data_IF_672991399982
#
_entry.id   IF_672991399982
#
_cell.length_a   1.000
_cell.length_b   1.000
_cell.length_c   1.000
_cell.angle_alpha   90.00
_cell.angle_beta   90.00
_cell.angle_gamma   90.00
#
_symmetry.space_group_name_H-M   'P 1'
#
loop_
_entity.id
_entity.type
_entity.pdbx_description
1 polymer ?
#
# COMPACT_ATOMS: atom_id res chain seq x y z
N UNK A 1 -11.72 24.29 -31.67
CA UNK A 1 -11.31 23.11 -31.92
C UNK A 1 -10.39 22.79 -31.03
N UNK A 2 -10.40 21.30 -30.32
CA UNK A 2 -9.66 21.00 -29.39
C UNK A 2 -8.60 19.93 -30.01
N UNK A 3 -7.28 20.02 -29.87
CA UNK A 3 -6.36 19.23 -30.34
C UNK A 3 -6.25 18.01 -28.89
N UNK A 4 -6.91 16.86 -29.13
CA UNK A 4 -6.69 15.95 -27.92
C UNK A 4 -5.10 14.98 -28.33
N UNK A 5 -4.08 15.55 -27.57
CA UNK A 5 -2.89 15.29 -27.56
C UNK A 5 -2.93 13.56 -27.68
N UNK A 6 -2.25 12.53 -28.15
CA UNK A 6 -2.37 11.11 -28.15
C UNK A 6 -1.41 11.12 -26.41
N UNK A 7 -2.12 10.74 -25.45
CA UNK A 7 -1.37 10.13 -24.59
C UNK A 7 -0.08 9.02 -24.39
N UNK A 8 1.05 9.61 -24.98
CA UNK A 8 2.30 8.94 -25.28
C UNK A 8 3.02 8.69 -23.99
N UNK A 9 2.24 7.73 -23.11
CA UNK A 9 2.57 7.64 -22.19
C UNK A 9 2.46 6.10 -21.86
N UNK A 10 3.32 4.81 -21.45
CA UNK A 10 2.96 3.28 -20.88
C UNK A 10 1.96 3.44 -19.68
N UNK A 11 0.96 2.54 -19.68
CA UNK A 11 -0.30 2.37 -19.09
C UNK A 11 0.89 1.36 -17.64
N UNK A 12 0.91 2.25 -16.63
CA UNK A 12 1.91 1.83 -15.70
C UNK A 12 0.67 0.43 -14.91
N UNK A 13 -0.29 0.84 -15.11
CA UNK A 13 -1.11 0.09 -14.70
C UNK A 13 -1.03 -1.56 -15.36
N UNK A 14 -0.99 -1.17 -16.80
CA UNK A 14 -0.53 -2.89 -17.63
C UNK A 14 0.84 -3.33 -17.34
N UNK A 15 1.55 -2.69 -16.96
CA UNK A 15 3.29 -2.88 -16.82
C UNK A 15 2.80 -3.97 -15.54
N UNK A 16 2.70 -3.01 -14.59
CA UNK A 16 2.44 -3.93 -13.13
C UNK A 16 1.51 -5.29 -13.28
N UNK A 17 0.36 -5.16 -13.93
CA UNK A 17 -0.10 -6.27 -13.99
C UNK A 17 0.94 -7.70 -14.76
N UNK A 18 1.10 -6.83 -15.42
CA UNK A 18 2.19 -8.26 -16.30
C UNK A 18 3.24 -8.83 -15.77
N UNK A 19 4.00 -7.98 -14.56
CA UNK A 19 5.01 -8.43 -13.75
C UNK A 19 4.54 -8.92 -12.24
N UNK A 20 3.39 -8.27 -12.17
CA UNK A 20 2.67 -9.63 -11.26
C UNK A 20 2.48 -10.93 -11.57
N UNK A 21 1.89 -11.02 -12.57
CA UNK A 21 0.97 -12.14 -13.38
C UNK A 21 2.58 -13.21 -14.02
N UNK A 22 3.50 -12.91 -14.48
CA UNK A 22 4.85 -13.28 -14.79
C UNK A 22 5.48 -13.86 -13.51
N UNK A 23 5.22 -12.99 -12.30
CA UNK A 23 5.82 -13.38 -10.99
C UNK A 23 5.03 -14.53 -10.51
N UNK A 24 3.37 -14.46 -10.48
CA UNK A 24 2.75 -15.64 -9.78
C UNK A 24 2.77 -16.53 -10.98
N UNK A 25 3.09 -16.64 -11.92
CA UNK A 25 3.49 -17.83 -12.95
C UNK A 25 4.20 -18.11 -12.65
N UNK A 26 5.13 -17.59 -12.37
CA UNK A 26 7.03 -18.02 -11.65
C UNK A 26 6.99 -18.88 -10.43
N UNK A 27 5.83 -18.61 -9.76
CA UNK A 27 5.50 -18.80 -8.20
C UNK A 27 4.80 -20.25 -8.09
N UNK A 28 3.61 -20.09 -8.99
CA UNK A 28 2.59 -21.13 -8.98
C UNK A 28 2.50 -22.43 -9.29
N UNK A 29 2.85 -21.88 -10.91
CA UNK A 29 3.20 -22.98 -12.41
C UNK A 29 4.44 -23.95 -11.83
N UNK A 30 5.37 -23.28 -11.42
CA UNK A 30 7.15 -24.06 -11.27
C UNK A 30 7.18 -25.20 -10.19
N UNK A 31 7.11 -26.29 -10.86
CA UNK A 31 6.86 -27.31 -9.47
C UNK A 31 7.94 -27.39 -8.24
N UNK A 32 9.19 -26.57 -8.13
CA UNK A 32 9.99 -26.43 -7.13
C UNK A 32 9.60 -25.39 -6.20
N UNK A 33 8.74 -24.23 -6.40
CA UNK A 33 8.42 -23.35 -5.95
C UNK A 33 6.97 -23.81 -4.92
N UNK A 34 5.84 -24.50 -5.59
CA UNK A 34 4.62 -25.66 -5.31
C UNK A 34 5.57 -26.58 -3.94
N UNK A 35 6.59 -26.78 -3.54
CA UNK A 35 6.89 -27.60 -2.77
C UNK A 35 7.20 -27.00 -1.36
N UNK A 36 7.50 -25.60 -1.48
CA UNK A 36 7.24 -24.66 -0.52
C UNK A 36 5.99 -23.96 0.24
N UNK A 37 5.34 -23.55 -1.15
CA UNK A 37 3.88 -23.31 -0.71
C UNK A 37 2.76 -24.41 -0.20
N UNK A 38 3.33 -25.63 -0.52
CA UNK A 38 2.81 -26.75 0.20
C UNK A 38 3.29 -26.54 1.78
N UNK A 39 4.48 -26.23 2.40
CA UNK A 39 4.79 -26.49 3.93
C UNK A 39 4.90 -25.30 4.38
N UNK A 40 4.18 -24.21 3.78
CA UNK A 40 3.72 -22.92 4.44
C UNK A 40 2.50 -22.16 4.25
N UNK A 41 1.77 -22.40 5.03
CA UNK A 41 0.30 -21.71 4.49
C UNK A 41 0.43 -20.26 4.10
N UNK A 42 1.18 -19.27 5.31
CA UNK A 42 1.58 -18.19 4.81
C UNK A 42 1.90 -17.60 3.70
N UNK A 43 2.96 -18.43 3.18
CA UNK A 43 2.96 -18.07 2.09
C UNK A 43 1.81 -18.37 0.80
N UNK A 44 0.90 -19.09 1.19
CA UNK A 44 -0.37 -19.50 0.43
C UNK A 44 -0.95 -17.92 0.59
N UNK A 45 -1.26 -17.57 1.73
CA UNK A 45 -2.05 -16.28 1.87
C UNK A 45 -1.56 -15.29 1.64
N UNK A 46 -0.07 -14.77 1.43
CA UNK A 46 0.15 -13.85 0.52
C UNK A 46 0.44 -13.94 -0.88
N UNK A 47 0.33 -15.02 -1.55
CA UNK A 47 0.30 -15.63 -3.02
C UNK A 47 -1.25 -15.67 -3.52
N UNK A 48 -2.21 -15.91 -2.09
CA UNK A 48 -3.15 -15.38 -2.88
C UNK A 48 -3.85 -14.00 -2.72
N UNK A 49 -3.42 -12.87 -2.06
CA UNK A 49 -3.32 -11.55 -1.78
C UNK A 49 -2.45 -10.54 -3.00
N UNK A 50 -1.66 -11.62 -3.69
CA UNK A 50 -1.27 -10.90 -5.07
C UNK A 50 -2.28 -11.41 -6.37
N UNK A 51 -2.74 -12.55 -5.82
CA UNK A 51 -4.06 -12.84 -7.17
C UNK A 51 -4.78 -12.10 -7.12
N UNK A 52 -5.73 -11.69 -5.83
CA UNK A 52 -6.92 -10.87 -6.00
C UNK A 52 -6.28 -9.53 -5.96
N UNK A 53 -4.97 -8.73 -5.97
CA UNK A 53 -4.57 -7.58 -6.37
C UNK A 53 -4.24 -7.58 -7.59
N UNK A 54 -4.00 -8.78 -8.32
CA UNK A 54 -3.77 -8.87 -9.94
C UNK A 54 -5.71 -8.77 -10.43
N UNK A 55 -6.40 -9.43 -9.65
CA UNK A 55 -7.21 -9.06 -10.53
C UNK A 55 -8.47 -7.67 -10.32
N UNK A 56 -7.80 -7.32 -9.16
CA UNK A 56 -8.33 -5.69 -9.02
C UNK A 56 -7.58 -4.86 -10.21
N UNK A 57 -6.00 -4.86 -10.55
CA UNK A 57 -5.69 -4.41 -11.90
C UNK A 57 -6.45 -4.77 -13.42
N UNK A 58 -6.92 -5.72 -13.01
CA UNK A 58 -7.78 -6.14 -14.64
C UNK A 58 -8.57 -5.64 -14.69
N UNK A 59 -9.61 -5.57 -13.45
CA UNK A 59 -10.70 -4.65 -13.98
C UNK A 59 -10.32 -3.14 -13.89
N UNK A 60 -9.68 -2.81 -13.31
CA UNK A 60 -9.37 -1.46 -13.89
C UNK A 60 -8.57 -1.06 -14.99
N UNK A 61 -8.01 -1.91 -15.61
CA UNK A 61 -7.44 -1.62 -17.10
C UNK A 61 -8.99 -2.47 -17.85
N UNK A 62 -9.85 -3.00 -17.59
CA UNK A 62 -10.85 -3.14 -18.42
C UNK A 62 -11.72 -2.15 -18.43
N UNK A 63 -12.22 -1.23 -17.36
CA UNK A 63 -12.42 -0.29 -17.39
C UNK A 63 -11.36 1.04 -18.12
N UNK A 64 -10.57 1.24 -18.05
CA UNK A 64 -9.71 1.84 -18.40
C UNK A 64 -10.11 1.80 -19.96
N UNK A 65 -9.66 0.58 -20.73
CA UNK A 65 -9.71 0.28 -22.36
C UNK A 65 -11.07 0.89 -22.40
N UNK A 66 -12.27 -0.30 -21.53
CA UNK A 66 -13.65 0.18 -22.17
C UNK A 66 -13.81 1.58 -22.40
N UNK A 67 -13.66 2.62 -21.40
CA UNK A 67 -13.22 4.20 -21.46
C UNK A 67 -12.54 5.35 -22.84
N UNK A 68 -11.10 4.26 -23.09
CA UNK A 68 -10.65 5.11 -24.16
C UNK A 68 -11.23 4.54 -25.65
N UNK A 69 -11.23 6.19 -26.62
CA UNK A 69 -11.71 5.97 -27.60
C UNK A 69 -10.41 5.16 -28.12
N UNK A 70 -10.21 4.19 -28.29
CA UNK A 70 -9.77 3.28 -29.43
C UNK A 70 -9.75 2.63 -30.57
N UNK A 71 -9.21 2.63 -31.61
CA UNK A 71 -10.07 2.45 -32.67
C UNK A 71 -10.11 0.73 -32.68
N UNK A 72 -11.12 0.37 -33.38
CA UNK A 72 -12.09 -0.85 -33.46
C UNK A 72 -11.08 -1.92 -33.39
N UNK A 73 -9.91 -1.89 -34.07
CA UNK A 73 -9.02 -3.48 -34.06
C UNK A 73 -7.92 -3.20 -32.98
N UNK A 74 -7.45 -2.36 -32.28
CA UNK A 74 -6.86 -2.12 -31.35
C UNK A 74 -7.58 -2.38 -30.09
N UNK A 75 -8.79 -2.45 -30.13
CA UNK A 75 -9.85 -2.48 -29.04
C UNK A 75 -9.87 -4.38 -28.83
N UNK A 76 -9.98 -4.76 -30.40
CA UNK A 76 -10.57 -6.10 -30.30
C UNK A 76 -9.18 -6.99 -29.37
N UNK A 77 -7.69 -6.60 -30.00
CA UNK A 77 -6.45 -7.16 -29.54
C UNK A 77 -5.96 -6.90 -28.18
N UNK A 78 -6.45 -6.03 -27.87
CA UNK A 78 -6.53 -5.28 -26.50
C UNK A 78 -7.25 -6.60 -25.91
N UNK A 79 -8.44 -6.61 -25.88
CA UNK A 79 -9.37 -7.45 -25.34
C UNK A 79 -9.23 -8.97 -25.80
N UNK A 80 -8.11 -9.18 -26.42
CA UNK A 80 -8.12 -11.11 -26.37
C UNK A 80 -6.74 -10.41 -25.98
N UNK A 81 -5.93 -9.48 -25.20
CA UNK A 81 -4.86 -10.03 -24.62
C UNK A 81 -5.24 -9.87 -23.01
N UNK A 82 -6.10 -9.04 -22.74
CA UNK A 82 -7.25 -9.22 -21.46
C UNK A 82 -8.19 -10.62 -21.14
N UNK A 83 -8.31 -10.67 -22.38
CA UNK A 83 -9.21 -12.53 -21.91
C UNK A 83 -8.13 -13.82 -21.37
N UNK A 84 -6.73 -13.40 -22.10
CA UNK A 84 -6.12 -14.45 -21.93
C UNK A 84 -5.42 -14.40 -20.48
N UNK A 85 -5.20 -13.28 -20.04
CA UNK A 85 -4.76 -12.78 -18.84
C UNK A 85 -6.02 -13.21 -18.02
N UNK A 86 -6.94 -13.24 -17.77
CA UNK A 86 -7.97 -13.66 -17.19
C UNK A 86 -7.96 -15.27 -17.24
N UNK A 87 -7.96 -15.83 -18.05
CA UNK A 87 -8.06 -17.13 -17.98
C UNK A 87 -6.48 -17.44 -17.06
N UNK A 88 -5.31 -17.17 -17.52
CA UNK A 88 -4.17 -17.29 -16.97
C UNK A 88 -4.75 -17.17 -15.27
N UNK A 89 -5.02 -16.09 -14.77
CA UNK A 89 -5.26 -15.76 -13.46
C UNK A 89 -6.71 -16.66 -13.16
N UNK A 90 -7.65 -17.43 -13.69
CA UNK A 90 -8.07 -18.61 -13.48
C UNK A 90 -7.70 -19.81 -13.32
N UNK A 91 -6.66 -20.14 -13.90
CA UNK A 91 -5.18 -21.37 -13.84
C UNK A 91 -4.79 -21.11 -12.69
N UNK A 92 -3.97 -19.99 -12.17
CA UNK A 92 -3.90 -19.81 -11.15
C UNK A 92 -4.22 -20.19 -9.78
N UNK A 93 -5.30 -19.37 -9.30
CA UNK A 93 -6.48 -19.62 -8.65
C UNK A 93 -7.12 -20.91 -8.19
N UNK A 94 -7.09 -21.42 -9.74
CA UNK A 94 -7.46 -23.26 -9.55
C UNK A 94 -6.25 -23.89 -8.59
N UNK A 95 -5.07 -23.42 -9.29
CA UNK A 95 -3.85 -24.33 -8.43
C UNK A 95 -3.66 -23.80 -7.13
N UNK A 96 -4.34 -22.30 -6.70
CA UNK A 96 -3.99 -21.97 -5.59
C UNK A 96 -5.35 -22.93 -4.28
N UNK A 97 -6.18 -22.96 -5.25
CA UNK A 97 -7.27 -24.10 -4.21
C UNK A 97 -6.63 -25.60 -4.38
N UNK A 98 -6.23 -25.76 -5.31
CA UNK A 98 -6.10 -27.52 -4.88
C UNK A 98 -4.70 -27.61 -3.92
N UNK A 99 -3.77 -26.69 -3.83
CA UNK A 99 -2.50 -26.56 -2.88
C UNK A 99 -3.15 -25.57 -1.77
N UNK A 100 -4.44 -25.20 -1.48
CA UNK A 100 -4.95 -25.17 -0.20
C UNK A 100 -5.38 -26.51 0.43
N UNK A 101 -6.37 -27.07 -0.20
CA UNK A 101 -6.96 -28.63 -0.17
C UNK A 101 -6.02 -29.37 0.21
N UNK A 102 -5.04 -29.40 -0.30
CA UNK A 102 -4.18 -30.68 -0.04
C UNK A 102 -3.08 -30.72 1.20
N UNK A 103 -3.22 -28.90 1.64
CA UNK A 103 -2.88 -29.18 3.42
C UNK A 103 -4.19 -29.09 4.15
N UNK A 104 -5.54 -29.75 4.00
CA UNK A 104 -6.28 -29.63 4.82
C UNK A 104 -6.41 -31.05 4.61
N UNK A 105 -5.78 -32.21 3.90
CA UNK A 105 -5.76 -33.71 4.06
C UNK A 105 -4.56 -33.87 4.74
N UNK A 106 -3.69 -33.24 4.49
CA UNK A 106 -2.10 -33.25 5.65
C UNK A 106 -2.73 -33.53 6.96
N UNK A 107 -3.33 -32.65 7.51
CA UNK A 107 -3.68 -32.31 8.47
C UNK A 107 -4.51 -33.07 9.10
N UNK A 108 -5.35 -34.01 8.38
CA UNK A 108 -6.54 -34.94 8.90
C UNK A 108 -5.54 -36.64 9.20
N UNK A 109 -4.40 -36.27 8.31
CA UNK A 109 -3.79 -37.91 9.14
C UNK A 109 -2.96 -37.60 9.85
N UNK A 110 -2.96 -36.51 11.07
CA UNK A 110 -2.53 -36.86 11.95
C UNK A 110 -3.69 -37.26 13.56
N UNK A 111 -4.15 -38.27 13.25
CA UNK A 111 -4.67 -39.09 14.31
C UNK A 111 -3.93 -39.09 15.63
N UNK A 112 -4.30 -38.60 16.43
CA UNK A 112 -4.53 -39.68 17.69
C UNK A 112 -3.21 -39.79 18.54
N UNK A 113 -2.90 -38.60 19.47
CA UNK A 113 -2.46 -38.73 20.58
C UNK A 113 -3.98 -37.61 21.77
N UNK A 114 -4.42 -38.43 22.38
CA UNK A 114 -4.99 -38.11 23.60
C UNK A 114 -3.46 -37.90 24.30
N UNK A 115 -2.80 -37.16 25.33
CA UNK A 115 -2.13 -36.71 25.94
C UNK A 115 -2.75 -35.27 26.85
N UNK A 116 -3.46 -35.65 27.79
CA UNK A 116 -3.16 -34.57 29.21
C UNK A 116 -2.21 -34.57 29.60
N UNK A 117 -1.69 -33.55 29.31
CA UNK A 117 -0.33 -32.79 29.88
C UNK A 117 -0.36 -31.10 29.69
N UNK A 118 -0.78 -30.62 31.08
CA UNK A 118 -0.78 -29.60 31.43
C UNK A 118 0.78 -28.69 31.52
N UNK A 119 0.41 -27.62 31.07
CA UNK A 119 1.95 -26.52 31.22
C UNK A 119 3.16 -26.70 30.62
N UNK A 120 3.53 -26.28 29.59
CA UNK A 120 4.63 -25.70 29.28
C UNK A 120 4.54 -25.24 28.05
N UNK A 121 4.07 -24.02 28.19
CA UNK A 121 4.41 -22.96 26.67
C UNK A 121 5.85 -22.25 27.13
N UNK A 122 6.85 -22.17 26.40
CA UNK A 122 7.86 -21.68 26.09
C UNK A 122 7.54 -19.98 25.84
N UNK A 123 7.58 -18.98 26.92
CA UNK A 123 6.69 -17.49 26.68
C UNK A 123 8.41 -16.97 25.82
N UNK A 124 8.58 -17.08 25.16
CA UNK A 124 9.63 -16.06 24.16
C UNK A 124 9.74 -14.49 23.57
N UNK A 125 8.47 -14.42 24.24
CA UNK A 125 8.60 -12.58 24.08
C UNK A 125 8.14 -11.48 24.83
N UNK A 126 9.17 -11.09 25.92
CA UNK A 126 8.63 -9.95 26.88
C UNK A 126 7.08 -9.43 26.66
N UNK A 127 7.04 -9.57 28.03
CA UNK A 127 5.14 -9.30 28.25
C UNK A 127 5.55 -7.77 28.58
N UNK A 128 5.14 -6.73 27.73
CA UNK A 128 4.94 -5.62 28.22
C UNK A 128 3.70 -5.02 29.22
N UNK A 129 3.38 -5.03 30.16
CA UNK A 129 2.20 -4.45 30.49
C UNK A 129 1.52 -3.46 29.91
N UNK A 130 0.75 -3.57 29.32
CA UNK A 130 -0.20 -1.95 28.83
C UNK A 130 -0.63 -1.56 29.46
N UNK A 131 -1.05 -0.62 30.60
CA UNK A 131 -1.75 0.13 30.63
C UNK A 131 -1.81 1.49 30.38
N UNK A 132 -2.35 1.72 28.95
CA UNK A 132 -2.30 2.98 28.30
C UNK A 132 -3.23 2.08 27.07
N UNK A 133 -4.21 3.21 26.46
CA UNK A 133 -5.41 2.41 25.78
C UNK A 133 -4.24 3.28 24.71
N UNK A 134 -4.27 3.20 23.43
CA UNK A 134 -3.96 3.82 22.30
C UNK A 134 -4.53 5.49 21.85
N UNK A 135 -4.04 6.44 22.42
CA UNK A 135 -4.61 7.48 21.95
C UNK A 135 -4.15 7.90 20.64
N UNK A 136 -4.61 7.77 19.78
CA UNK A 136 -4.30 8.10 18.54
C UNK A 136 -4.43 9.68 18.31
N UNK A 137 -3.19 10.28 18.62
CA UNK A 137 -3.01 12.07 18.72
C UNK A 137 -2.35 12.03 17.21
N UNK A 138 -3.18 12.12 16.30
CA UNK A 138 -2.47 12.93 15.17
C UNK A 138 -1.92 14.13 15.23
N UNK A 139 -0.29 14.22 15.34
CA UNK A 139 0.41 15.26 15.18
C UNK A 139 2.20 14.92 14.89
N UNK A 140 2.03 15.02 13.52
CA UNK A 140 3.20 15.27 13.60
C UNK A 140 5.09 14.57 14.11
N UNK A 141 4.80 13.57 14.87
CA UNK A 141 5.44 13.14 15.18
C UNK A 141 6.55 11.39 14.65
N UNK A 142 5.86 11.23 13.21
CA UNK A 142 6.15 10.58 12.69
C UNK A 142 7.84 9.89 12.39
N UNK A 143 8.81 11.27 12.80
CA UNK A 143 10.06 11.57 12.61
C UNK A 143 11.10 10.86 12.96
N UNK A 144 10.62 10.53 14.85
CA UNK A 144 11.42 10.13 15.69
C UNK A 144 11.56 8.64 15.39
N UNK A 145 10.83 7.98 15.03
CA UNK A 145 10.89 6.49 15.30
C UNK A 145 11.39 5.89 13.95
N UNK A 146 11.20 6.89 12.67
CA UNK A 146 12.08 6.73 11.11
C UNK A 146 13.68 6.99 11.63
N UNK A 147 13.98 8.20 11.84
CA UNK A 147 15.18 8.38 12.40
C UNK A 147 15.97 7.77 13.38
N UNK A 148 14.95 6.91 14.61
CA UNK A 148 15.98 5.59 15.28
C UNK A 148 15.99 4.02 14.66
N UNK A 149 15.27 4.31 14.21
CA UNK A 149 15.19 3.18 13.05
C UNK A 149 16.37 3.19 11.81
N UNK A 150 16.86 4.10 10.70
CA UNK A 150 18.11 4.39 10.04
C UNK A 150 18.91 4.65 10.87
N UNK A 151 18.90 5.03 11.97
CA UNK A 151 20.65 5.04 13.15
C UNK A 151 21.12 3.98 13.71
N UNK A 152 19.98 2.87 13.69
CA UNK A 152 20.04 1.42 13.84
C UNK A 152 20.39 0.58 12.44
N UNK A 153 19.88 1.13 11.62
CA UNK A 153 20.68 0.14 10.50
C UNK A 153 22.06 0.83 9.54
N UNK A 154 22.58 2.14 10.25
CA UNK A 154 23.59 3.00 9.71
C UNK A 154 24.99 2.16 11.08
N UNK A 155 24.33 1.93 12.18
CA UNK A 155 25.25 1.24 12.82
C UNK A 155 25.12 -0.44 12.73
N UNK A 156 24.69 -0.90 11.83
CA UNK A 156 24.75 -2.39 11.21
C UNK A 156 25.89 -2.01 9.91
N UNK A 157 25.96 -1.21 9.28
CA UNK A 157 27.04 -1.13 7.96
C UNK A 157 28.48 -0.18 8.48
N UNK A 158 28.43 0.22 9.54
CA UNK A 158 29.70 0.99 10.16
C UNK A 158 30.52 -0.41 11.06
N UNK A 159 29.47 -1.41 11.32
CA UNK A 159 30.13 -2.67 11.95
C UNK A 159 31.06 -3.75 10.87
N UNK A 160 31.31 -3.25 10.05
CA UNK A 160 32.14 -4.45 9.15
C UNK A 160 32.99 -3.21 8.00
N UNK A 161 34.13 -2.70 8.79
CA UNK A 161 35.39 -3.02 8.32
C UNK A 161 36.29 -1.80 8.31
N UNK A 162 37.73 -0.90 8.94
CA UNK A 162 38.77 -1.93 8.83
C UNK A 162 39.25 -1.60 10.25
N UNK A 163 40.51 -2.69 10.63
CA UNK A 163 41.88 -2.58 11.07
C UNK A 163 41.96 -1.32 12.49
N UNK A 164 42.10 -2.06 13.89
CA UNK A 164 42.91 -1.78 14.54
C UNK A 164 43.88 -2.86 15.21
N UNK A 165 45.28 -3.66 15.06
CA UNK A 165 46.55 -3.77 15.66
C UNK A 165 46.13 -3.98 16.93
N UNK A 166 46.44 -5.12 17.12
CA UNK A 166 47.09 -5.81 18.53
C UNK A 166 47.59 -6.96 18.40
N UNK A 167 49.29 -7.34 18.90
CA UNK A 167 50.01 -8.48 18.20
C UNK A 167 49.38 -9.72 18.88
N UNK A 168 49.22 -11.14 18.40
CA UNK A 168 49.66 -12.38 18.66
C UNK A 168 50.42 -13.02 18.48
N UNK A 169 51.55 -13.23 18.56
CA UNK A 169 52.70 -13.82 17.88
C UNK A 169 52.23 -15.57 18.79
N UNK A 170 51.74 -16.47 17.90
CA UNK A 170 51.64 -17.73 18.24
C UNK A 170 51.22 -18.27 17.32
N UNK A 171 52.20 -19.02 16.34
CA UNK A 171 52.04 -20.63 16.04
C UNK A 171 50.61 -21.48 15.47
N UNK A 172 51.16 -21.61 13.86
CA UNK A 172 49.80 -21.97 13.51
C UNK A 172 50.11 -22.63 12.34
N UNK A 173 51.86 -22.46 12.06
CA UNK A 173 51.99 -22.87 10.20
C UNK A 173 52.60 -24.03 10.04
N UNK A 174 52.90 -24.84 10.99
CA UNK A 174 53.48 -26.18 10.87
C UNK A 174 52.55 -27.16 10.52
N UNK A 175 51.32 -27.62 9.72
CA UNK A 175 51.09 -28.52 9.85
C UNK A 175 50.62 -28.92 7.79
N UNK A 176 51.19 -27.97 6.92
CA UNK A 176 50.62 -28.30 5.72
C UNK A 176 52.45 -28.39 4.61
N UNK A 177 53.38 -28.14 5.49
CA UNK A 177 54.66 -28.89 4.34
C UNK A 177 55.11 -30.49 4.72
N UNK A 178 53.49 -30.75 4.12
CA UNK A 178 53.83 -32.89 3.54
C UNK A 178 52.56 -33.42 2.82
N UNK A 179 52.72 -32.88 1.67
CA UNK A 179 51.98 -33.18 0.55
C UNK A 179 52.98 -32.98 -0.93
N UNK A 180 54.66 -32.94 -0.93
CA UNK A 180 54.94 -33.13 -2.12
C UNK A 180 55.10 -34.05 -2.73
N UNK A 181 53.61 -34.39 -3.68
CA UNK A 181 53.93 -35.61 -4.80
C UNK A 181 52.82 -35.93 -5.38
N UNK A 182 52.41 -34.84 -6.00
CA UNK A 182 51.80 -35.01 -7.56
C UNK A 182 51.41 -33.98 -7.86
N UNK A 183 52.20 -32.57 -8.15
CA UNK A 183 52.71 -31.42 -8.62
C UNK A 183 52.73 -31.53 -10.14
N UNK A 184 52.09 -31.76 -10.98
CA UNK A 184 52.04 -32.06 -12.52
C UNK A 184 50.37 -31.23 -13.16
N UNK A 185 49.36 -31.35 -12.66
CA UNK A 185 48.18 -30.88 -13.01
C UNK A 185 47.36 -29.87 -12.06
N UNK A 186 47.74 -30.12 -10.99
CA UNK A 186 47.12 -28.88 -10.07
C UNK A 186 47.20 -27.53 -10.06
N UNK A 187 48.22 -27.24 -10.79
CA UNK A 187 48.79 -25.58 -11.36
C UNK A 187 47.42 -25.59 -12.11
N UNK A 188 47.20 -25.63 -13.27
CA UNK A 188 46.43 -25.34 -14.57
C UNK A 188 44.95 -25.18 -13.45
N UNK A 189 43.95 -26.19 -12.53
CA UNK A 189 43.01 -26.07 -11.83
C UNK A 189 42.73 -24.92 -10.84
N UNK A 190 43.98 -24.41 -10.26
CA UNK A 190 44.23 -23.58 -9.45
C UNK A 190 44.62 -21.98 -10.39
N UNK A 191 45.26 -21.96 -11.61
CA UNK A 191 45.23 -20.85 -12.53
C UNK A 191 43.69 -20.90 -13.28
N UNK A 192 42.97 -21.57 -13.50
CA UNK A 192 41.52 -21.62 -13.79
C UNK A 192 40.64 -20.91 -12.60
N UNK A 193 40.81 -21.42 -11.56
CA UNK A 193 40.23 -21.04 -10.28
C UNK A 193 40.44 -19.31 -10.07
N UNK A 194 41.96 -18.94 -10.15
CA UNK A 194 42.24 -17.84 -9.86
C UNK A 194 41.77 -16.72 -11.27
N UNK A 195 41.65 -17.09 -12.38
CA UNK A 195 41.03 -16.64 -13.86
C UNK A 195 39.31 -16.35 -13.92
N UNK A 196 38.54 -17.35 -13.25
CA UNK A 196 37.58 -17.94 -12.15
C UNK A 196 36.87 -16.43 -11.67
N UNK A 197 37.40 -16.50 -10.20
CA UNK A 197 37.21 -15.39 -9.36
C UNK A 197 37.54 -13.76 -9.93
N UNK A 198 38.77 -13.67 -10.94
CA UNK A 198 38.67 -12.19 -11.92
C UNK A 198 37.43 -12.34 -12.38
N UNK A 199 37.07 -12.69 -13.30
CA UNK A 199 36.02 -12.82 -14.37
C UNK A 199 34.35 -12.23 -13.37
N UNK A 200 34.61 -12.91 -12.32
CA UNK A 200 33.48 -12.90 -10.82
C UNK A 200 33.38 -11.56 -11.12
N UNK A 201 34.63 -10.49 -10.74
CA UNK A 201 34.91 -9.38 -9.79
C UNK A 201 34.49 -8.54 -10.82
N UNK A 202 35.27 -8.31 -12.13
CA UNK A 202 34.85 -7.46 -13.28
C UNK A 202 33.44 -7.57 -13.41
N UNK A 203 32.91 -8.71 -13.29
CA UNK A 203 31.20 -9.26 -13.39
C UNK A 203 30.20 -7.99 -12.22
N UNK A 204 30.89 -8.48 -11.19
CA UNK A 204 30.09 -7.75 -9.89
C UNK A 204 30.83 -6.42 -10.13
N UNK A 205 31.86 -5.94 -10.51
CA UNK A 205 31.97 -3.96 -10.75
C UNK A 205 31.08 -3.96 -11.85
N UNK A 206 30.75 -4.39 -13.20
CA UNK A 206 30.04 -3.74 -14.01
C UNK A 206 28.83 -4.07 -13.52
N UNK A 207 28.07 -4.85 -12.91
CA UNK A 207 26.71 -5.09 -12.25
C UNK A 207 26.82 -3.93 -11.35
N UNK A 208 27.31 -3.57 -10.63
CA UNK A 208 27.66 -2.34 -9.39
C UNK A 208 27.24 -1.26 -10.41
N UNK A 209 28.27 -0.80 -11.33
CA UNK A 209 28.10 0.40 -12.11
C UNK A 209 27.07 0.58 -13.32
N UNK A 210 26.37 -0.35 -13.66
CA UNK A 210 24.97 -0.70 -14.12
C UNK A 210 23.66 -0.19 -13.08
N UNK A 211 23.86 -0.93 -12.20
CA UNK A 211 22.97 -0.34 -11.06
C UNK A 211 22.81 0.82 -10.46
N UNK A 212 24.21 1.39 -10.34
CA UNK A 212 24.54 2.99 -9.72
C UNK A 212 23.64 3.86 -10.71
N UNK A 213 24.12 3.39 -12.05
CA UNK A 213 23.66 4.45 -13.81
C UNK A 213 21.90 3.94 -13.58
N UNK A 214 21.54 2.86 -13.16
CA UNK A 214 20.00 2.93 -13.13
C UNK A 214 19.43 3.79 -11.96
N UNK A 215 20.05 3.52 -10.49
CA UNK A 215 19.87 4.71 -9.43
C UNK A 215 19.69 5.87 -9.94
N UNK A 216 20.95 6.32 -10.64
CA UNK A 216 20.78 7.83 -11.33
C UNK A 216 19.83 8.27 -12.13
N UNK A 217 19.25 6.98 -13.39
CA UNK A 217 18.38 7.01 -13.90
C UNK A 217 17.22 7.14 -13.11
N UNK A 218 17.14 6.56 -12.48
CA UNK A 218 15.62 6.27 -11.44
C UNK A 218 15.66 7.87 -10.89
N UNK A 219 16.56 8.45 -9.77
CA UNK A 219 16.77 9.61 -9.38
C UNK A 219 16.54 10.87 -10.05
N UNK A 220 16.69 11.01 -11.17
CA UNK A 220 16.85 12.02 -12.17
C UNK A 220 14.80 11.64 -12.90
N UNK A 221 14.52 10.66 -13.08
CA UNK A 221 13.13 10.15 -13.49
C UNK A 221 12.42 11.19 -12.54
N UNK A 222 12.51 10.58 -10.83
CA UNK A 222 11.65 11.08 -9.58
C UNK A 222 11.93 12.38 -9.54
N UNK A 223 13.44 13.24 -10.30
CA UNK A 223 13.40 14.66 -9.99
C UNK A 223 12.04 15.47 -11.15
N UNK A 224 11.97 14.63 -12.41
CA UNK A 224 11.42 15.23 -13.12
C UNK A 224 9.97 15.04 -12.84
N UNK A 225 9.30 13.75 -12.10
CA UNK A 225 8.23 13.57 -11.67
C UNK A 225 8.04 14.57 -10.50
N UNK A 226 8.70 14.85 -9.77
CA UNK A 226 8.28 15.76 -8.62
C UNK A 226 8.06 17.43 -9.59
N UNK A 227 8.74 17.85 -10.23
CA UNK A 227 8.88 18.88 -11.07
C UNK A 227 7.33 18.87 -11.47
N UNK A 228 6.55 17.86 -12.21
CA UNK A 228 5.25 17.89 -12.68
C UNK A 228 4.48 17.76 -11.58
N UNK A 229 4.61 16.81 -10.67
CA UNK A 229 4.09 17.20 -9.23
C UNK A 229 3.46 18.70 -8.67
N UNK A 230 4.94 19.31 -8.61
CA UNK A 230 4.24 20.52 -7.94
C UNK A 230 3.42 21.20 -8.62
N UNK A 231 2.82 21.46 -10.03
CA UNK A 231 2.42 22.17 -10.63
C UNK A 231 0.75 21.62 -10.72
N UNK A 232 0.79 20.36 -10.30
CA UNK A 232 -0.62 19.83 -9.83
C UNK A 232 -1.21 19.66 -8.19
N UNK A 233 -0.21 19.83 -7.78
CA UNK A 233 -0.17 20.53 -5.99
C UNK A 233 -0.33 21.92 -6.38
N UNK A 234 0.48 22.77 -6.75
CA UNK A 234 0.08 24.48 -7.32
C UNK A 234 -1.70 24.39 -7.42
N UNK A 235 -2.12 23.81 -8.56
CA UNK A 235 -3.51 23.92 -8.93
C UNK A 235 -4.57 23.44 -7.63
N UNK A 236 -3.62 22.08 -7.16
CA UNK A 236 -4.83 21.37 -6.19
C UNK A 236 -5.07 22.49 -5.14
N UNK A 237 -3.97 23.75 -4.83
CA UNK A 237 -3.94 24.50 -3.30
C UNK A 237 -4.76 25.51 -4.05
N UNK A 238 -4.65 25.99 -5.28
CA UNK A 238 -5.47 27.31 -6.00
C UNK A 238 -6.95 26.77 -5.74
N UNK A 239 -7.01 25.49 -6.00
CA UNK A 239 -8.83 25.18 -6.56
C UNK A 239 -8.93 24.52 -4.63
N UNK A 240 -8.59 24.27 -3.87
CA UNK A 240 -8.99 24.49 -2.61
C UNK A 240 -9.17 25.92 -2.09
N UNK A 241 -8.69 26.75 -2.16
CA UNK A 241 -8.57 27.93 -2.02
C UNK A 241 -9.55 28.65 -2.47
N UNK A 242 -9.95 28.34 -3.76
CA UNK A 242 -11.40 28.95 -4.32
C UNK A 242 -12.19 27.77 -4.22
N UNK A 243 -12.40 27.11 -3.53
CA UNK A 243 -13.50 25.89 -2.41
C UNK A 243 -13.63 26.52 -1.52
N UNK A 244 -12.68 26.99 -0.63
CA UNK A 244 -12.76 27.43 0.69
C UNK A 244 -13.55 28.59 0.43
N UNK A 245 -13.07 29.83 -0.58
CA UNK A 245 -13.66 31.07 -0.28
C UNK A 245 -15.48 31.10 -1.31
N UNK A 246 -15.44 30.06 -1.76
CA UNK A 246 -16.68 29.42 -2.38
C UNK A 246 -17.90 28.77 -0.82
N UNK A 247 -17.04 27.94 0.01
CA UNK A 247 -17.63 27.68 0.99
C UNK A 247 -17.97 28.92 2.19
N UNK A 248 -17.27 29.68 2.46
CA UNK A 248 -17.18 31.01 3.09
C UNK A 248 -18.62 31.51 2.25
N UNK A 249 -18.63 32.01 1.38
CA UNK A 249 -19.10 32.75 0.51
C UNK A 249 -21.04 32.23 0.50
N UNK A 250 -20.89 31.12 0.68
CA UNK A 250 -21.89 30.27 0.63
C UNK A 250 -22.14 29.99 2.11
N UNK A 251 -21.37 29.58 3.25
CA UNK A 251 -21.74 30.30 4.53
C UNK A 251 -22.07 31.21 4.78
N UNK A 252 -21.56 32.27 4.72
CA UNK A 252 -22.21 33.78 5.01
C UNK A 252 -23.64 34.03 3.87
N UNK A 253 -24.16 33.56 3.13
CA UNK A 253 -25.23 33.90 2.79
C UNK A 253 -26.37 32.61 3.04
N UNK A 254 -26.10 31.72 3.50
CA UNK A 254 -26.79 30.81 4.48
C UNK A 254 -26.97 30.84 5.77
N UNK A 255 -25.71 31.59 6.39
CA UNK A 255 -25.65 32.62 7.99
C UNK A 255 -26.86 33.65 7.64
N UNK A 256 -26.83 34.38 7.07
CA UNK A 256 -27.95 35.20 6.61
C UNK A 256 -29.50 34.79 6.42
N UNK A 257 -29.28 33.84 5.83
CA UNK A 257 -30.94 33.27 5.61
C UNK A 257 -31.13 32.80 7.02
N UNK A 258 -30.47 31.54 7.78
CA UNK A 258 -30.68 31.40 8.68
C UNK A 258 -30.71 32.57 9.96
N UNK A 259 -30.56 33.38 10.01
CA UNK A 259 -30.82 34.92 11.00
C UNK A 259 -32.21 35.31 10.59
N UNK A 260 -32.63 35.01 9.17
CA UNK A 260 -34.05 35.31 8.55
C UNK A 260 -34.65 34.39 9.15
N UNK A 261 -34.95 33.29 8.79
CA UNK A 261 -35.30 32.23 9.04
C UNK A 261 -36.05 31.91 10.79
N UNK A 262 -35.11 31.67 11.53
CA UNK A 262 -35.16 31.52 12.78
C UNK A 262 -35.50 32.56 13.29
N UNK A 263 -35.88 33.33 13.05
CA UNK A 263 -36.35 34.81 13.82
C UNK A 263 -38.02 35.10 13.46
N UNK A 264 -38.76 34.29 12.54
CA UNK A 264 -39.74 34.32 11.99
C UNK A 264 -40.99 34.14 12.72
N UNK A 265 -40.81 33.06 13.33
CA UNK A 265 -41.56 31.84 14.21
C UNK A 265 -41.93 32.61 15.39
N UNK A 266 -40.97 33.33 16.29
CA UNK A 266 -41.14 34.30 17.13
C UNK A 266 -42.23 35.29 17.36
N UNK A 267 -42.15 36.30 16.32
CA UNK A 267 -42.78 37.08 15.65
C UNK A 267 -44.38 36.77 15.78
N UNK A 268 -44.13 35.90 14.38
CA UNK A 268 -45.50 35.15 13.92
C UNK A 268 -46.74 34.47 15.27
N UNK A 269 -45.90 34.14 16.01
CA UNK A 269 -47.03 33.63 17.61
C UNK A 269 -46.86 34.71 18.52
N UNK A 270 -46.22 35.96 18.64
CA UNK A 270 -46.12 36.93 19.15
C UNK A 270 -47.60 37.62 18.73
N UNK A 271 -47.68 37.77 17.33
CA UNK A 271 -48.70 38.74 16.78
C UNK A 271 -50.11 38.22 16.63
N UNK A 272 -49.92 36.39 17.19
CA UNK A 272 -51.22 35.67 17.17
C UNK A 272 -52.02 35.85 18.36
N UNK A 273 -51.09 35.36 19.59
CA UNK A 273 -51.31 36.06 20.65
C UNK A 273 -51.70 37.45 21.12
N UNK A 274 -51.53 38.50 20.58
CA UNK A 274 -51.83 39.82 20.64
C UNK A 274 -53.20 39.84 19.53
N UNK A 275 -53.55 39.41 18.60
CA UNK A 275 -54.79 38.82 17.97
C UNK A 275 -55.98 38.34 18.87
N UNK A 276 -55.89 37.01 19.21
CA UNK A 276 -56.52 36.49 20.40
C UNK A 276 -57.07 37.23 21.45
N UNK A 277 -55.54 37.60 21.84
CA UNK A 277 -56.28 38.32 23.08
C UNK A 277 -57.15 39.74 23.00
N UNK A 278 -56.63 40.55 21.84
CA UNK A 278 -57.74 41.61 21.33
C UNK A 278 -59.11 41.50 21.07
N UNK A 279 -59.66 40.15 20.54
CA UNK A 279 -60.85 39.58 20.03
C UNK A 279 -61.28 39.08 21.71
N UNK A 280 -60.55 38.24 22.43
CA UNK A 280 -61.22 38.45 23.80
C UNK A 280 -61.47 39.65 24.31
N UNK A 281 -60.78 41.22 24.09
CA UNK A 281 -61.05 42.21 25.05
C UNK A 281 -62.40 42.73 24.34
N UNK A 282 -62.66 42.79 22.96
CA UNK A 282 -63.76 42.60 22.24
C UNK A 282 -65.07 41.79 22.98
N UNK A 283 -64.88 40.62 22.69
CA UNK A 283 -66.12 39.68 23.72
C UNK A 283 -66.37 40.32 25.16
N UNK A 284 -65.50 40.27 25.58
CA UNK A 284 -66.06 40.92 27.36
C UNK A 284 -66.36 42.24 26.84
N UNK A 285 -65.68 43.12 25.89
CA UNK A 285 -66.73 44.78 26.29
C UNK A 285 -68.22 44.09 25.60
N UNK A 286 -68.35 43.31 24.31
CA UNK A 286 -69.89 42.91 24.35
C UNK A 286 -70.42 42.25 25.08
N UNK A 287 -70.07 41.78 26.33
CA UNK A 287 -71.16 40.95 27.30
C UNK A 287 -71.47 41.71 27.83
N UNK A 288 -69.98 42.63 28.40
CA UNK A 288 -70.39 43.91 29.87
C UNK A 288 -71.36 45.00 29.64
N UNK A 289 -70.95 45.02 28.14
CA UNK A 289 -71.68 46.27 27.40
C UNK A 289 -73.07 46.16 26.96
N UNK A 290 -73.27 45.16 26.29
CA UNK A 290 -74.17 44.41 25.37
C UNK A 290 -75.95 44.48 26.96
N UNK A 291 -75.36 44.52 27.78
CA UNK A 291 -76.97 44.13 28.89
C UNK A 291 -77.11 45.69 29.46
N UNK A 292 -75.72 46.23 29.41
CA UNK A 292 -75.86 48.06 29.81
C UNK A 292 -76.53 48.90 28.60
N UNK A 293 -76.68 48.38 27.24
CA UNK A 293 -77.36 48.85 26.28
C UNK A 293 -78.91 48.74 25.86
N UNK A 294 -79.10 47.45 26.55
CA UNK A 294 -80.69 47.05 26.33
C UNK A 294 -81.76 47.76 27.71
N UNK A 295 -81.57 48.19 28.76
CA UNK A 295 -82.00 49.14 29.39
C UNK A 295 -81.92 50.43 29.11
#
# INVERSE_FOLDING_TARGET
>A
MQATSPSQYPDTTAINLDRILSRLEQVLLSPESSSTLRKSSFERNRVGANVEYARTLLLSLEHSAATSATSKSKKSSLQADLQQKRELIKQLNQRLYELNQLDDEVSEDSTDSENEDEDIYPSYAPHVKEEAGIEVKSGNQGNEAFATAAQNLASELRRRGPAQQEDVTATGTALFSSRTRASGDSGKSQEALLEHHRIEQESLSTSLLEMAKQLKQQSVHFQNTLEGDKSILERAVEGLDKSTLGMEAAGQRMGTLRRMTEGKGWWDRMKLYALIFGLWIIAFLIVFVGPKIRF
#
